data_IF_011292671139
#
_entry.id   IF_011292671139
#
_cell.length_a   1.000
_cell.length_b   1.000
_cell.length_c   1.000
_cell.angle_alpha   90.00
_cell.angle_beta   90.00
_cell.angle_gamma   90.00
#
_symmetry.space_group_name_H-M   'P 1'
#
loop_
_entity.id
_entity.type
_entity.pdbx_description
1 polymer ?
#
# COMPACT_ATOMS: atom_id res chain seq x y z
N UNK A 1 18.84 -30.78 -3.83
CA UNK A 1 18.03 -30.83 -4.75
C UNK A 1 17.29 -29.82 -4.57
N UNK A 2 17.06 -28.27 -4.97
CA UNK A 2 16.99 -27.04 -5.22
C UNK A 2 15.35 -26.82 -5.83
N UNK A 3 14.22 -27.08 -4.63
CA UNK A 3 13.40 -26.47 -4.40
C UNK A 3 13.08 -25.45 -4.65
N UNK A 4 13.45 -23.89 -5.09
CA UNK A 4 13.52 -22.78 -5.51
C UNK A 4 12.81 -22.52 -7.07
N UNK A 5 11.94 -23.66 -7.69
CA UNK A 5 10.79 -22.65 -8.30
C UNK A 5 9.31 -22.44 -7.49
N UNK A 6 9.73 -21.31 -6.61
CA UNK A 6 8.51 -20.40 -6.74
C UNK A 6 7.75 -19.65 -8.44
N UNK A 7 7.60 -20.53 -8.70
CA UNK A 7 7.10 -20.18 -10.00
C UNK A 7 5.93 -18.55 -9.97
N UNK A 8 6.59 -17.99 -10.59
CA UNK A 8 6.27 -16.58 -10.57
C UNK A 8 4.93 -16.61 -11.62
N UNK A 9 3.64 -17.55 -11.02
CA UNK A 9 2.27 -17.09 -11.67
C UNK A 9 1.72 -16.49 -11.20
N UNK A 10 2.55 -15.39 -10.92
CA UNK A 10 1.28 -14.39 -10.46
C UNK A 10 0.89 -13.81 -11.69
N UNK A 11 -0.69 -13.94 -11.59
CA UNK A 11 -1.58 -13.39 -13.38
C UNK A 11 -0.92 -12.49 -13.62
N UNK A 12 -1.29 -11.55 -14.59
CA UNK A 12 -0.98 -10.76 -15.47
C UNK A 12 -1.87 -9.76 -14.82
N UNK A 13 -2.62 -10.08 -14.07
CA UNK A 13 -4.58 -9.40 -13.70
C UNK A 13 -3.19 -8.82 -12.21
N UNK A 14 -2.90 -9.92 -11.21
CA UNK A 14 -2.48 -9.82 -9.70
C UNK A 14 -1.24 -8.32 -10.00
N UNK A 15 -0.48 -8.36 -10.83
CA UNK A 15 0.83 -7.68 -11.15
C UNK A 15 -0.05 -6.31 -11.72
N UNK A 16 -1.18 -6.47 -12.32
CA UNK A 16 -1.59 -4.63 -12.64
C UNK A 16 -2.33 -4.10 -11.39
N UNK A 17 -2.61 -5.09 -10.81
CA UNK A 17 -3.59 -4.17 -8.99
C UNK A 17 -2.43 -4.29 -7.95
N UNK A 18 -1.22 -4.84 -8.36
CA UNK A 18 -0.43 -4.41 -7.49
C UNK A 18 0.71 -3.19 -7.70
N UNK A 19 0.55 -2.85 -9.24
CA UNK A 19 1.20 -1.84 -9.47
C UNK A 19 0.21 -0.68 -9.55
N UNK A 20 -0.83 -1.05 -9.32
CA UNK A 20 -1.98 0.41 -8.80
C UNK A 20 -2.02 0.52 -7.37
N UNK A 21 -1.80 -0.58 -6.36
CA UNK A 21 -1.44 -0.54 -4.95
C UNK A 21 -0.21 0.54 -5.10
N UNK A 22 0.93 -0.10 -5.51
CA UNK A 22 2.35 0.63 -5.21
C UNK A 22 2.39 2.32 -6.25
N UNK A 23 1.79 2.38 -6.97
CA UNK A 23 1.30 3.63 -7.21
C UNK A 23 0.57 4.88 -6.32
N UNK A 24 -0.07 4.37 -5.54
CA UNK A 24 -1.27 4.58 -4.70
C UNK A 24 -0.45 5.40 -3.55
N UNK A 25 0.55 4.01 -2.79
CA UNK A 25 1.53 4.31 -1.95
C UNK A 25 2.64 5.35 -1.98
N UNK A 26 2.80 5.42 -3.47
CA UNK A 26 4.07 6.41 -3.98
C UNK A 26 3.88 7.60 -3.86
N UNK A 27 2.30 7.63 -3.81
CA UNK A 27 1.33 9.00 -4.27
C UNK A 27 1.16 9.45 -2.77
N UNK A 28 0.91 8.80 -2.18
CA UNK A 28 0.49 9.06 -0.53
C UNK A 28 1.82 9.46 0.18
N UNK A 29 3.33 8.74 -0.25
CA UNK A 29 4.32 9.39 0.74
C UNK A 29 5.12 10.14 -0.08
N UNK A 30 4.90 10.32 -1.41
CA UNK A 30 5.80 11.35 -2.22
C UNK A 30 5.06 11.87 -3.03
N UNK A 31 3.78 12.17 -3.20
CA UNK A 31 3.06 12.88 -4.33
C UNK A 31 2.89 14.22 -4.18
N UNK A 32 2.56 15.17 -4.93
CA UNK A 32 2.02 16.35 -4.74
C UNK A 32 0.51 16.37 -4.00
N UNK A 33 0.68 17.49 -3.10
CA UNK A 33 -0.86 17.80 -2.48
C UNK A 33 -2.00 17.00 -2.59
N UNK A 34 -2.12 17.51 -4.00
CA UNK A 34 -3.67 17.24 -3.99
C UNK A 34 -3.96 15.60 -4.34
N UNK A 35 -3.04 14.95 -5.20
CA UNK A 35 -2.56 13.22 -5.07
C UNK A 35 -2.85 12.76 -4.27
N UNK A 36 -1.84 13.10 -2.82
CA UNK A 36 -1.64 12.99 -1.57
C UNK A 36 -2.90 12.89 -0.99
N UNK A 37 -3.90 13.47 -1.15
CA UNK A 37 -5.15 13.46 -0.63
C UNK A 37 -5.89 12.32 -0.56
N UNK A 38 -5.78 12.14 -2.40
CA UNK A 38 -6.82 11.44 -3.32
C UNK A 38 -5.99 9.72 -2.77
N UNK A 39 -4.89 9.76 -3.11
CA UNK A 39 -4.50 8.37 -2.10
C UNK A 39 -4.34 7.63 -0.86
N UNK A 40 -4.26 9.20 0.03
CA UNK A 40 -5.19 8.79 1.30
C UNK A 40 -6.44 8.38 1.51
N UNK A 41 -7.38 8.70 0.97
CA UNK A 41 -8.89 8.34 1.04
C UNK A 41 -8.61 7.52 0.17
N UNK A 42 -8.39 6.85 -0.89
CA UNK A 42 -7.86 5.48 -0.99
C UNK A 42 -7.23 4.35 -0.21
N UNK A 43 -6.68 4.92 0.71
CA UNK A 43 -5.64 3.53 1.20
C UNK A 43 -6.40 3.71 2.86
N UNK A 44 -6.86 4.85 3.39
CA UNK A 44 -7.41 4.49 4.77
C UNK A 44 -8.94 4.82 4.65
N UNK A 45 -9.98 5.64 3.96
CA UNK A 45 -11.41 5.67 3.90
C UNK A 45 -12.12 4.87 3.16
N UNK A 46 -12.00 4.59 2.02
CA UNK A 46 -12.44 3.95 0.62
C UNK A 46 -12.44 2.22 0.91
N UNK A 47 -13.28 1.89 1.37
CA UNK A 47 -13.97 0.93 2.14
C UNK A 47 -14.99 -0.31 0.73
N UNK A 48 -14.86 0.30 -0.09
CA UNK A 48 -15.43 -0.19 -1.49
C UNK A 48 -14.73 -0.58 -2.28
N UNK A 49 -13.55 0.38 -3.02
CA UNK A 49 -12.80 0.19 -3.79
C UNK A 49 -11.23 -0.47 -3.47
N UNK A 50 -10.97 -0.09 -2.32
CA UNK A 50 -9.35 -0.61 -2.11
C UNK A 50 -9.63 -2.27 -1.49
N UNK A 51 -10.69 -2.99 -0.82
CA UNK A 51 -10.58 -4.48 -0.61
C UNK A 51 -10.56 -5.02 -1.80
N UNK A 52 -11.53 -4.18 -2.57
CA UNK A 52 -11.57 -5.01 -4.31
C UNK A 52 -10.09 -5.08 -4.57
N UNK A 53 -9.52 -4.05 -4.86
CA UNK A 53 -7.96 -3.56 -5.38
C UNK A 53 -6.78 -4.74 -4.60
N UNK A 54 -6.91 -4.50 -3.38
CA UNK A 54 -6.31 -5.36 -2.48
C UNK A 54 -5.84 -6.95 -2.50
N UNK A 55 -7.57 -7.29 -3.01
CA UNK A 55 -7.94 -8.99 -3.53
C UNK A 55 -7.65 -9.16 -5.04
N UNK A 56 -7.92 -8.09 -5.44
CA UNK A 56 -7.29 -8.35 -6.92
C UNK A 56 -5.95 -8.45 -6.92
N UNK A 57 -5.21 -8.12 -6.07
CA UNK A 57 -3.81 -7.80 -5.83
C UNK A 57 -2.93 -9.16 -5.12
N UNK A 58 -3.92 -10.03 -4.41
CA UNK A 58 -3.60 -11.09 -3.60
C UNK A 58 -3.09 -10.75 -2.60
N UNK A 59 -4.12 -9.53 -1.92
CA UNK A 59 -3.24 -8.95 -0.40
C UNK A 59 -4.67 -8.79 0.34
N UNK A 60 -4.05 -8.90 1.15
CA UNK A 60 -5.39 -9.63 2.57
C UNK A 60 -5.54 -7.65 2.76
N UNK A 61 -6.77 -7.14 2.50
CA UNK A 61 -7.24 -5.71 3.11
C UNK A 61 -6.65 -5.16 4.37
N UNK A 62 -7.63 -6.16 5.13
CA UNK A 62 -7.12 -5.73 7.04
C UNK A 62 -5.92 -5.70 7.32
N UNK A 63 -4.82 -6.18 7.19
CA UNK A 63 -3.29 -6.43 7.22
C UNK A 63 -2.69 -5.93 6.49
N UNK A 64 -3.18 -5.45 5.45
CA UNK A 64 -2.26 -4.47 4.89
C UNK A 64 -2.78 -3.08 5.23
N UNK A 65 -3.86 -2.50 5.63
CA UNK A 65 -4.36 -1.62 6.15
C UNK A 65 -3.66 -1.23 7.54
N UNK A 66 -3.57 -2.11 8.51
CA UNK A 66 -3.26 -2.28 9.81
C UNK A 66 -1.56 -1.79 9.33
N UNK A 67 -1.29 -2.31 8.62
CA UNK A 67 0.53 -1.93 8.04
C UNK A 67 0.37 -0.72 7.45
N UNK A 68 -0.19 0.26 6.61
CA UNK A 68 -0.26 1.11 6.23
C UNK A 68 -0.31 2.06 7.48
N UNK A 69 -1.54 1.62 8.81
CA UNK A 69 -1.63 2.37 9.97
C UNK A 69 -0.27 2.84 10.15
N UNK A 70 0.33 1.63 10.87
CA UNK A 70 1.65 1.37 11.35
C UNK A 70 2.54 2.59 10.85
N UNK A 71 2.91 2.57 9.41
CA UNK A 71 3.62 3.27 8.90
C UNK A 71 3.48 4.78 8.80
N UNK A 72 1.75 4.64 8.71
CA UNK A 72 1.48 6.50 8.93
C UNK A 72 1.81 7.09 10.56
N UNK A 73 1.42 6.11 11.26
CA UNK A 73 2.09 6.27 13.06
C UNK A 73 3.20 6.87 12.75
N UNK A 74 4.23 5.58 12.68
CA UNK A 74 5.79 5.51 12.68
C UNK A 74 6.53 7.04 12.17
N UNK A 75 5.60 7.48 10.84
CA UNK A 75 6.42 8.67 10.18
C UNK A 75 5.89 10.10 11.18
N UNK A 76 4.40 9.77 11.33
CA UNK A 76 3.97 11.18 12.27
C UNK A 76 4.84 10.87 13.59
N UNK A 77 5.33 10.36 14.34
CA UNK A 77 6.08 10.10 15.65
C UNK A 77 7.88 10.18 15.04
N UNK A 78 8.06 10.37 14.15
CA UNK A 78 9.14 10.51 13.50
C UNK A 78 9.64 11.93 13.42
N UNK A 79 8.99 13.04 13.20
CA UNK A 79 8.61 14.12 13.53
C UNK A 79 9.38 14.88 14.41
N UNK A 80 9.55 14.12 15.74
CA UNK A 80 9.93 14.69 17.32
C UNK A 80 10.94 14.10 17.52
N UNK A 81 12.33 14.30 16.46
CA UNK A 81 13.65 14.37 16.95
C UNK A 81 14.14 15.58 16.71
N UNK A 82 13.73 16.63 17.76
CA UNK A 82 14.69 17.63 18.01
C UNK A 82 15.01 16.90 19.56
N UNK A 83 16.04 15.95 19.58
CA UNK A 83 16.89 16.35 20.83
C UNK A 83 18.71 17.17 20.27
N UNK A 84 18.70 18.04 21.00
CA UNK A 84 19.56 18.50 20.96
C UNK A 84 20.97 18.08 21.43
#
# INVERSE_FOLDING_TARGET
MDSQVFHNQRSANERLWQAVIDSAIAEWVRGPMQYKRKAEYFLFQDEDDFPLVCRSAGLNPESFRETLWMIRARTASGLNTNVA
#
